data_IF_529019848802
#
_entry.id   IF_529019848802
#
_cell.length_a   1.000
_cell.length_b   1.000
_cell.length_c   1.000
_cell.angle_alpha   90.00
_cell.angle_beta   90.00
_cell.angle_gamma   90.00
#
_symmetry.space_group_name_H-M   'P 1'
#
loop_
_entity.id
_entity.type
_entity.pdbx_description
1 polymer ?
#
# COMPACT_ATOMS: atom_id res chain seq x y z
N UNK A 1 -12.58 31.92 -72.25
CA UNK A 1 -12.57 33.28 -71.41
C UNK A 1 -13.51 33.12 -70.52
N UNK A 2 -12.76 33.65 -69.19
CA UNK A 2 -13.21 34.07 -67.78
C UNK A 2 -12.45 32.95 -66.76
N UNK A 3 -11.55 33.19 -67.06
CA UNK A 3 -10.38 33.31 -65.89
C UNK A 3 -10.67 33.82 -64.95
N UNK A 4 -12.07 33.40 -63.78
CA UNK A 4 -12.41 33.90 -62.68
C UNK A 4 -12.90 33.10 -61.77
N UNK A 5 -12.08 33.55 -60.80
CA UNK A 5 -11.72 33.56 -59.10
C UNK A 5 -11.64 32.18 -58.66
N UNK A 6 -10.47 32.04 -59.10
CA UNK A 6 -9.48 31.21 -57.95
C UNK A 6 -10.01 31.94 -56.69
N UNK A 7 -10.92 31.96 -56.17
CA UNK A 7 -11.14 31.60 -54.62
C UNK A 7 -10.42 31.30 -54.15
N UNK A 8 -8.84 31.83 -53.61
CA UNK A 8 -8.08 31.29 -52.66
C UNK A 8 -8.59 30.94 -51.16
N UNK A 9 -9.47 30.23 -51.20
CA UNK A 9 -9.67 29.64 -49.57
C UNK A 9 -8.31 29.12 -49.19
N UNK A 10 -8.06 30.17 -48.41
CA UNK A 10 -6.92 29.88 -47.44
C UNK A 10 -7.87 29.29 -46.17
N UNK A 11 -7.89 28.29 -45.97
CA UNK A 11 -8.47 27.54 -44.93
C UNK A 11 -7.32 27.97 -44.32
N UNK A 12 -7.70 28.46 -43.05
CA UNK A 12 -6.89 28.61 -42.06
C UNK A 12 -7.03 27.34 -41.21
N UNK A 13 -6.28 26.57 -41.41
CA UNK A 13 -5.79 25.45 -40.77
C UNK A 13 -5.98 26.10 -39.22
N UNK A 14 -6.78 26.23 -38.08
CA UNK A 14 -6.06 26.39 -37.02
C UNK A 14 -6.07 25.41 -36.45
N UNK A 15 -4.84 24.65 -36.25
CA UNK A 15 -4.11 23.95 -35.19
C UNK A 15 -4.54 24.38 -33.88
N UNK A 16 -5.61 24.26 -33.44
CA UNK A 16 -6.01 23.62 -31.88
C UNK A 16 -4.78 22.91 -31.56
N UNK A 17 -3.61 23.03 -30.79
CA UNK A 17 -3.19 22.74 -29.94
C UNK A 17 -3.93 22.70 -28.59
N UNK A 18 -4.68 21.33 -28.83
CA UNK A 18 -4.99 21.09 -26.96
C UNK A 18 -3.89 20.43 -26.49
N UNK A 19 -3.41 21.02 -25.51
CA UNK A 19 -2.47 20.77 -24.67
C UNK A 19 -2.95 19.88 -23.33
N UNK A 20 -3.07 19.20 -24.00
CA UNK A 20 -3.92 17.79 -22.87
C UNK A 20 -2.78 18.11 -21.84
N UNK A 21 -2.83 18.84 -20.66
CA UNK A 21 -2.64 18.93 -19.14
C UNK A 21 -3.13 17.63 -18.91
N UNK A 22 -2.56 16.83 -19.04
CA UNK A 22 -3.06 15.55 -18.22
C UNK A 22 -2.40 16.10 -16.73
N UNK A 23 -3.47 15.71 -15.73
CA UNK A 23 -3.18 16.44 -14.33
C UNK A 23 -2.56 14.96 -14.05
N UNK A 24 -1.49 15.35 -13.42
CA UNK A 24 -0.46 14.19 -12.66
C UNK A 24 -1.01 14.28 -11.63
N UNK A 25 -2.13 12.62 -11.50
CA UNK A 25 -2.70 12.91 -10.20
C UNK A 25 -1.20 12.38 -9.24
N UNK A 26 -1.50 13.27 -8.67
CA UNK A 26 -0.81 13.65 -7.20
C UNK A 26 -1.48 12.62 -6.55
N UNK A 27 -1.45 10.99 -6.47
CA UNK A 27 -1.98 10.38 -5.80
C UNK A 27 -1.30 10.76 -4.76
N UNK A 28 -1.83 11.32 -3.58
CA UNK A 28 -2.20 11.03 -1.99
C UNK A 28 -2.31 9.73 -1.91
N UNK A 29 -2.58 8.80 -2.56
CA UNK A 29 -2.61 7.18 -2.09
C UNK A 29 -1.18 7.21 -1.48
N UNK A 30 -1.41 6.71 0.08
CA UNK A 30 -0.24 6.12 0.47
C UNK A 30 -0.02 4.63 0.26
N UNK A 31 1.05 4.93 -0.75
CA UNK A 31 1.29 3.84 -1.44
C UNK A 31 1.59 2.77 -0.08
N UNK A 32 0.90 1.45 0.20
CA UNK A 32 1.08 0.70 1.18
C UNK A 32 2.75 0.21 1.07
N UNK A 33 3.84 0.22 1.88
CA UNK A 33 5.08 -0.51 1.45
C UNK A 33 4.91 -1.98 1.29
N UNK A 34 5.02 -2.65 0.37
CA UNK A 34 4.75 -4.15 0.23
C UNK A 34 5.77 -5.06 0.21
N UNK A 35 7.06 -4.18 0.03
CA UNK A 35 8.68 -4.41 -0.17
C UNK A 35 9.22 -4.42 1.04
N UNK A 36 8.40 -3.95 2.08
CA UNK A 36 8.90 -4.22 3.66
C UNK A 36 9.57 -5.37 4.17
N UNK A 37 10.09 -5.65 4.74
CA UNK A 37 10.40 -7.33 5.42
C UNK A 37 9.56 -7.46 6.41
N UNK A 38 9.08 -6.65 7.17
CA UNK A 38 7.88 -7.00 7.90
C UNK A 38 6.78 -7.38 7.41
N UNK A 39 6.54 -6.36 6.54
CA UNK A 39 5.23 -6.92 5.78
C UNK A 39 5.13 -8.31 4.67
N UNK A 40 6.11 -8.72 4.23
CA UNK A 40 6.28 -10.18 3.78
C UNK A 40 6.40 -10.90 4.74
N UNK A 41 7.05 -11.01 6.20
CA UNK A 41 6.71 -11.65 7.14
C UNK A 41 5.44 -11.93 7.81
N UNK A 42 4.86 -11.09 7.76
CA UNK A 42 3.37 -11.14 8.42
C UNK A 42 2.66 -11.44 7.16
N UNK A 43 2.56 -11.28 5.98
CA UNK A 43 2.13 -12.13 5.02
C UNK A 43 2.20 -13.58 5.01
N UNK A 44 3.33 -13.98 5.06
CA UNK A 44 3.75 -15.25 5.09
C UNK A 44 3.10 -16.06 6.30
N UNK A 45 3.73 -15.79 7.45
CA UNK A 45 3.37 -16.01 9.14
C UNK A 45 1.76 -16.44 8.89
N UNK A 46 0.75 -14.99 8.20
CA UNK A 46 -0.68 -15.41 8.36
C UNK A 46 -1.84 -16.59 7.21
N UNK A 47 -0.53 -16.72 5.75
CA UNK A 47 -0.54 -17.30 5.32
C UNK A 47 -0.84 -18.85 5.83
N UNK A 48 0.72 -18.97 6.22
CA UNK A 48 0.81 -20.44 6.85
C UNK A 48 -0.04 -20.80 8.14
N UNK A 49 -0.75 -19.72 8.93
CA UNK A 49 -1.39 -19.70 10.27
C UNK A 49 -2.75 -20.32 9.57
N UNK A 50 -3.28 -20.12 8.81
CA UNK A 50 -4.74 -19.79 8.03
C UNK A 50 -4.81 -21.09 7.40
N UNK A 51 -3.60 -21.83 6.82
CA UNK A 51 -3.35 -22.87 5.93
C UNK A 51 -4.07 -22.38 4.18
N UNK A 52 -3.76 -21.04 3.56
CA UNK A 52 -3.84 -20.31 2.24
C UNK A 52 -2.72 -19.96 1.95
N UNK A 53 -3.09 -20.07 0.59
CA UNK A 53 -1.86 -19.20 -0.27
C UNK A 53 -1.88 -17.64 0.15
N UNK A 54 -0.28 -17.43 -0.50
CA UNK A 54 0.20 -16.32 0.61
C UNK A 54 -0.55 -14.46 -0.61
N UNK A 55 -0.91 -15.47 -1.80
CA UNK A 55 -1.88 -14.52 -2.79
C UNK A 55 -3.32 -14.25 -2.44
N UNK A 56 -3.64 -14.89 -1.77
CA UNK A 56 -5.33 -14.45 -0.99
C UNK A 56 -4.80 -13.72 0.45
N UNK A 57 -3.93 -13.20 1.17
CA UNK A 57 -3.35 -12.57 1.33
C UNK A 57 -3.17 -11.06 1.47
N UNK A 58 -4.50 -10.07 1.80
CA UNK A 58 -4.26 -8.89 0.56
C UNK A 58 -3.87 -7.91 1.81
N UNK A 59 -3.17 -7.12 1.99
CA UNK A 59 -2.93 -6.30 2.80
C UNK A 59 -3.28 -5.03 2.57
N UNK A 60 -3.99 -4.20 3.55
CA UNK A 60 -5.02 -3.65 3.34
C UNK A 60 -4.00 -2.07 4.27
N UNK A 61 -3.51 -2.23 5.33
CA UNK A 61 -2.93 -0.99 5.92
C UNK A 61 -1.93 -1.81 6.25
N UNK A 62 -0.49 -0.36 6.35
CA UNK A 62 0.25 -0.48 7.53
C UNK A 62 0.85 0.51 7.83
N UNK A 63 0.53 0.53 9.61
CA UNK A 63 0.82 1.80 10.37
C UNK A 63 2.32 2.02 10.96
N UNK A 64 3.37 2.42 10.81
CA UNK A 64 4.13 3.15 12.10
C UNK A 64 4.07 2.61 13.52
N UNK A 65 4.68 2.05 14.33
CA UNK A 65 4.37 1.97 15.58
C UNK A 65 5.10 1.54 16.11
N UNK A 66 5.22 2.41 17.64
CA UNK A 66 6.59 2.44 18.36
C UNK A 66 5.85 1.74 19.56
N UNK A 67 6.14 0.17 19.85
CA UNK A 67 5.03 -0.60 20.94
C UNK A 67 5.92 -0.60 22.43
N UNK A 68 5.27 -0.60 22.55
CA UNK A 68 5.60 0.15 24.71
C UNK A 68 6.25 -1.13 25.49
N UNK A 69 6.38 -2.07 24.93
CA UNK A 69 7.48 -3.75 25.30
C UNK A 69 7.70 -4.21 23.68
N UNK A 70 8.99 -5.05 24.79
CA UNK A 70 8.98 -6.42 23.44
C UNK A 70 7.84 -7.11 23.07
N UNK A 71 6.89 -7.38 23.60
CA UNK A 71 5.76 -8.43 23.03
C UNK A 71 5.05 -7.49 22.07
N UNK A 72 5.30 -6.44 21.76
CA UNK A 72 4.30 -4.91 20.83
C UNK A 72 3.25 -5.52 21.36
N UNK A 73 3.15 -4.70 22.29
CA UNK A 73 1.81 -4.44 23.34
C UNK A 73 0.84 -5.44 23.32
N UNK A 74 1.17 -6.94 22.98
CA UNK A 74 0.40 -8.02 22.86
C UNK A 74 1.03 -9.29 23.80
N UNK A 75 1.26 -9.25 25.06
CA UNK A 75 1.88 -10.08 26.17
C UNK A 75 0.56 -11.17 25.72
N UNK A 76 1.14 -12.52 26.08
CA UNK A 76 0.96 -13.66 26.33
C UNK A 76 0.64 -13.86 27.65
N UNK A 77 -0.24 -14.71 27.98
CA UNK A 77 -0.93 -14.92 29.27
C UNK A 77 0.37 -15.61 30.34
N UNK A 78 0.33 -14.49 31.40
CA UNK A 78 2.04 -15.04 31.70
C UNK A 78 3.28 -14.50 31.34
N UNK A 79 3.08 -13.93 30.29
CA UNK A 79 4.64 -13.88 29.82
C UNK A 79 5.08 -12.08 30.07
N UNK A 80 6.40 -12.24 31.01
CA UNK A 80 7.22 -11.66 31.00
C UNK A 80 7.94 -10.47 29.60
N UNK A 81 7.53 -9.18 29.35
CA UNK A 81 8.10 -9.04 28.26
C UNK A 81 9.08 -7.37 28.90
N UNK A 82 10.03 -7.55 28.48
CA UNK A 82 10.75 -6.20 28.29
C UNK A 82 10.40 -4.88 28.18
N UNK A 83 10.34 -3.77 28.91
CA UNK A 83 9.36 -2.72 28.91
C UNK A 83 10.50 -1.81 27.91
N UNK A 84 11.10 -2.22 26.91
CA UNK A 84 11.84 -1.63 25.87
C UNK A 84 10.89 -1.05 24.70
N UNK A 85 11.09 0.47 24.07
CA UNK A 85 9.92 1.12 23.11
C UNK A 85 10.56 0.11 21.95
N UNK A 86 9.85 -0.85 21.14
CA UNK A 86 10.28 -1.67 20.00
C UNK A 86 9.19 -0.72 18.74
N UNK A 87 10.31 -0.20 18.00
CA UNK A 87 9.75 0.44 16.70
C UNK A 87 9.30 -1.06 15.45
N UNK A 88 8.49 -0.99 15.00
CA UNK A 88 7.62 -1.70 14.43
C UNK A 88 6.18 -1.35 13.29
N UNK A 89 5.85 -2.56 13.29
CA UNK A 89 4.33 -2.21 12.65
C UNK A 89 2.75 -2.57 12.97
N UNK A 90 1.83 -1.72 12.67
CA UNK A 90 0.49 -2.58 12.81
C UNK A 90 0.19 -2.86 11.15
N UNK A 91 0.11 -3.74 11.21
CA UNK A 91 -0.63 -4.20 9.15
C UNK A 91 -1.50 -5.03 9.60
N UNK A 92 -2.75 -4.35 8.75
CA UNK A 92 -3.94 -4.67 8.73
C UNK A 92 -4.18 -5.49 7.33
N UNK A 93 -4.57 -7.15 7.74
CA UNK A 93 -4.52 -7.64 6.36
C UNK A 93 -6.68 -8.20 5.92
N UNK A 94 -6.85 -8.72 4.88
CA UNK A 94 -7.75 -9.15 4.73
C UNK A 94 -7.62 -10.62 3.93
N UNK A 95 -8.14 -11.50 4.55
CA UNK A 95 -8.62 -12.68 3.65
C UNK A 95 -9.75 -13.32 3.49
N UNK A 96 -10.00 -13.79 2.27
CA UNK A 96 -11.44 -14.34 2.14
C UNK A 96 -12.56 -13.31 3.01
N UNK A 97 -12.77 -12.02 2.72
CA UNK A 97 -13.32 -10.89 3.40
C UNK A 97 -13.01 -10.98 5.27
N UNK A 98 -12.02 -11.64 5.95
CA UNK A 98 -11.61 -11.05 7.12
C UNK A 98 -10.56 -10.75 7.34
N UNK A 99 -10.86 -9.71 8.47
CA UNK A 99 -9.77 -9.00 9.00
C UNK A 99 -9.14 -9.66 9.74
N UNK A 100 -7.50 -9.58 9.38
CA UNK A 100 -6.75 -9.91 10.99
C UNK A 100 -5.84 -8.54 10.62
N UNK A 101 -5.10 -8.79 12.03
CA UNK A 101 -4.08 -7.46 12.71
C UNK A 101 -2.77 -8.28 13.16
N UNK A 102 -1.91 -7.68 12.71
CA UNK A 102 -0.71 -8.29 13.13
C UNK A 102 0.06 -6.95 13.79
N UNK A 103 0.69 -7.18 14.94
CA UNK A 103 1.83 -6.41 15.28
C UNK A 103 2.76 -6.91 14.95
N UNK A 104 4.14 -6.59 14.60
CA UNK A 104 5.77 -6.65 14.33
C UNK A 104 6.58 -5.78 14.53
N UNK A 105 7.84 -6.24 14.52
CA UNK A 105 8.88 -5.73 14.90
C UNK A 105 9.20 -4.86 13.24
N UNK A 106 10.50 -4.25 13.46
CA UNK A 106 10.66 -3.67 12.01
C UNK A 106 11.37 -4.42 10.91
N UNK A 107 11.99 -5.86 11.51
CA UNK A 107 12.31 -6.73 10.92
C UNK A 107 11.20 -8.00 10.37
N UNK A 108 9.87 -8.15 11.49
CA UNK A 108 9.32 -8.69 10.87
C UNK A 108 9.73 -9.97 11.82
N UNK A 109 10.52 -10.07 12.39
CA UNK A 109 11.04 -11.60 13.36
C UNK A 109 9.92 -11.91 14.26
N UNK A 110 9.96 -10.70 14.60
CA UNK A 110 8.91 -10.99 16.47
C UNK A 110 7.14 -10.59 16.05
N UNK A 111 6.16 -11.49 15.67
CA UNK A 111 4.70 -11.54 15.25
C UNK A 111 4.09 -11.81 15.77
N UNK A 112 2.89 -10.92 16.12
CA UNK A 112 1.87 -11.32 17.44
C UNK A 112 0.29 -10.81 16.85
N UNK A 113 -0.32 -11.33 16.71
CA UNK A 113 -1.66 -11.42 16.43
C UNK A 113 -2.59 -10.80 17.20
N UNK A 114 -3.45 -9.70 16.71
CA UNK A 114 -4.25 -9.15 17.75
C UNK A 114 -5.76 -10.21 18.21
#
# INVERSE_FOLDING_TARGET
>A
MNAKKITLFIALLSVVLVAACSPAAAGTGTEIPLDLPAVQEAQNFLSESLGVDVTQVQVIKVEDMEWPDACLGLPASGEVCAQVITPGFRITFEVNGQTYILHTDESGLNIRQQ
#
